data_IF_556058447888
#
_entry.id   IF_556058447888
#
_cell.length_a   1.000
_cell.length_b   1.000
_cell.length_c   1.000
_cell.angle_alpha   90.00
_cell.angle_beta   90.00
_cell.angle_gamma   90.00
#
_symmetry.space_group_name_H-M   'P 1'
#
loop_
_entity.id
_entity.type
_entity.pdbx_description
1 polymer ?
#
# COMPACT_ATOMS: atom_id res chain seq x y z
N UNK A 1 -23.99 26.59 0.29
CA UNK A 1 -24.05 24.82 -0.67
C UNK A 1 -25.54 24.13 -0.15
N UNK A 2 -26.26 23.60 -1.06
CA UNK A 2 -27.56 22.54 -0.87
C UNK A 2 -27.01 21.78 0.53
N UNK A 3 -27.83 21.63 1.26
CA UNK A 3 -27.03 20.69 2.32
C UNK A 3 -26.89 19.14 1.82
N UNK A 4 -26.05 18.75 2.24
CA UNK A 4 -25.62 17.33 1.70
C UNK A 4 -26.65 16.44 2.17
N UNK A 5 -27.33 15.47 0.94
CA UNK A 5 -28.35 14.36 1.07
C UNK A 5 -27.44 13.05 1.53
N UNK A 6 -27.43 13.07 3.53
CA UNK A 6 -26.61 11.58 3.26
C UNK A 6 -27.36 10.77 3.78
N UNK A 7 -27.51 9.58 2.85
CA UNK A 7 -28.30 8.69 3.27
C UNK A 7 -27.23 7.43 3.98
N UNK A 8 -28.06 6.49 4.51
CA UNK A 8 -27.70 5.43 5.64
C UNK A 8 -27.64 4.44 5.41
N UNK A 9 -26.78 3.07 4.80
CA UNK A 9 -27.17 1.50 4.54
C UNK A 9 -26.84 0.95 5.56
N UNK A 10 -27.73 0.13 6.39
CA UNK A 10 -27.78 -0.38 7.41
C UNK A 10 -28.26 -1.39 7.43
N UNK A 11 -28.53 -2.13 6.60
CA UNK A 11 -28.80 -3.70 6.11
C UNK A 11 -28.75 -3.79 4.13
N UNK A 12 -28.45 -5.39 4.49
CA UNK A 12 -28.23 -6.03 3.05
C UNK A 12 -29.17 -5.60 1.71
N UNK A 13 -30.22 -5.36 2.19
CA UNK A 13 -31.28 -5.34 0.97
C UNK A 13 -30.59 -4.02 0.74
N UNK A 14 -30.84 -2.90 1.21
CA UNK A 14 -30.43 -1.51 1.04
C UNK A 14 -29.16 -1.44 0.39
N UNK A 15 -28.35 -2.22 0.61
CA UNK A 15 -27.01 -2.37 0.20
C UNK A 15 -27.06 -2.76 -1.52
N UNK A 16 -27.41 -4.12 -1.54
CA UNK A 16 -28.01 -4.32 -2.58
C UNK A 16 -28.36 -3.93 -3.82
N UNK A 17 -29.27 -3.25 -3.41
CA UNK A 17 -30.44 -1.58 -4.36
C UNK A 17 -29.78 -0.92 -4.94
N UNK A 18 -28.84 -0.05 -3.66
CA UNK A 18 -27.61 0.75 -3.92
C UNK A 18 -27.05 -0.11 -4.96
N UNK A 19 -26.00 -0.82 -4.94
CA UNK A 19 -25.17 -1.43 -5.54
C UNK A 19 -25.65 -1.72 -7.43
N UNK A 20 -26.82 -2.38 -7.27
CA UNK A 20 -27.66 -2.07 -8.58
C UNK A 20 -27.79 -1.09 -9.38
N UNK A 21 -27.71 0.27 -8.36
CA UNK A 21 -28.27 1.23 -9.18
C UNK A 21 -26.83 2.46 -9.24
N UNK A 22 -25.92 1.76 -8.57
CA UNK A 22 -24.38 2.27 -8.95
C UNK A 22 -24.24 2.33 -10.34
N UNK A 23 -24.01 0.87 -10.48
CA UNK A 23 -23.81 -0.35 -11.43
C UNK A 23 -24.56 0.51 -12.73
N UNK A 24 -25.21 1.31 -12.63
CA UNK A 24 -25.67 2.27 -13.97
C UNK A 24 -24.92 3.39 -14.17
N UNK A 25 -24.07 4.03 -13.05
CA UNK A 25 -23.26 5.27 -13.31
C UNK A 25 -21.63 5.35 -14.10
N UNK A 26 -21.42 6.17 -14.30
CA UNK A 26 -20.31 5.97 -14.69
C UNK A 26 -19.25 5.62 -14.03
N UNK A 27 -19.39 6.58 -13.08
CA UNK A 27 -18.17 5.96 -11.26
C UNK A 27 -18.74 6.12 -10.49
N UNK A 28 -18.71 5.90 -9.37
CA UNK A 28 -18.51 5.89 -7.78
C UNK A 28 -17.49 6.55 -7.43
N UNK A 29 -16.95 7.25 -6.41
CA UNK A 29 -16.17 7.85 -5.01
C UNK A 29 -16.39 7.00 -4.07
N UNK A 30 -15.30 6.75 -4.07
CA UNK A 30 -15.41 5.65 -2.76
C UNK A 30 -14.36 6.56 -1.35
N UNK A 31 -14.31 5.42 -0.49
CA UNK A 31 -13.14 6.17 0.87
C UNK A 31 -14.12 4.78 1.36
N UNK A 32 -13.10 5.11 3.35
CA UNK A 32 -13.07 3.83 4.20
C UNK A 32 -12.44 5.04 5.35
N UNK A 33 -12.89 4.46 6.51
CA UNK A 33 -12.81 4.89 7.83
C UNK A 33 -12.74 3.17 8.58
N UNK A 34 -11.46 2.99 9.40
CA UNK A 34 -10.66 2.30 10.15
C UNK A 34 -10.06 2.17 10.47
N UNK A 35 -10.17 1.44 11.65
CA UNK A 35 -9.05 1.49 13.15
C UNK A 35 -8.16 0.09 12.74
N UNK A 36 -7.03 0.55 13.03
CA UNK A 36 -5.56 -0.41 12.74
C UNK A 36 -4.89 -0.37 13.96
N UNK A 37 -4.90 0.00 15.34
CA UNK A 37 -4.22 0.58 16.92
C UNK A 37 -3.60 -1.07 17.44
N UNK A 38 -4.38 -1.72 17.53
CA UNK A 38 -4.55 -3.25 18.63
C UNK A 38 -4.57 -4.59 17.48
N UNK A 39 -4.91 -4.34 16.42
CA UNK A 39 -5.18 -5.38 15.70
C UNK A 39 -3.37 -5.94 14.32
N UNK A 40 -3.76 -6.78 13.96
CA UNK A 40 -2.95 -6.85 12.48
C UNK A 40 -3.99 -6.21 11.38
N UNK A 41 -5.13 -6.49 11.44
CA UNK A 41 -5.86 -5.82 10.33
C UNK A 41 -6.60 -4.58 10.58
N UNK A 42 -6.59 -4.24 9.52
CA UNK A 42 -7.89 -3.07 9.77
C UNK A 42 -9.16 -3.34 10.10
N UNK A 43 -10.16 -2.62 10.88
CA UNK A 43 -11.05 -2.48 10.93
C UNK A 43 -12.11 -2.13 10.60
N UNK A 44 -12.63 -2.36 9.72
CA UNK A 44 -13.53 -1.22 8.73
C UNK A 44 -14.97 -0.57 9.68
N UNK A 45 -14.71 0.55 9.81
CA UNK A 45 -15.48 1.05 10.91
C UNK A 45 -16.50 1.98 9.71
N UNK A 46 -16.43 2.76 8.60
CA UNK A 46 -17.37 3.27 7.89
C UNK A 46 -16.98 3.35 5.99
N UNK A 47 -17.70 2.75 5.35
CA UNK A 47 -17.70 2.93 3.87
C UNK A 47 -18.64 3.84 3.21
N UNK A 48 -17.82 5.21 2.47
CA UNK A 48 -18.46 5.88 1.54
C UNK A 48 -18.65 5.90 0.21
N UNK A 49 -19.82 6.22 -0.28
CA UNK A 49 -19.87 5.84 -1.22
C UNK A 49 -20.50 7.34 -2.15
N UNK A 50 -20.00 8.02 -3.06
CA UNK A 50 -20.43 9.11 -3.88
C UNK A 50 -20.91 8.98 -5.17
N UNK A 51 -21.91 8.78 -5.68
CA UNK A 51 -21.96 8.65 -7.42
C UNK A 51 -22.62 10.04 -8.02
N UNK A 52 -22.16 10.96 -8.11
CA UNK A 52 -22.59 12.52 -8.49
C UNK A 52 -23.66 13.68 -7.49
N UNK A 53 -24.63 12.25 -7.07
CA UNK A 53 -25.84 12.99 -7.21
C UNK A 53 -26.24 13.49 -5.64
N UNK A 54 -26.27 12.12 -5.15
CA UNK A 54 -26.14 11.87 -3.72
C UNK A 54 -24.45 11.03 -2.62
N UNK A 55 -25.05 11.34 -1.56
CA UNK A 55 -23.46 10.81 -0.67
C UNK A 55 -24.29 9.27 0.61
N UNK A 56 -23.57 8.25 0.21
CA UNK A 56 -24.21 7.32 1.29
C UNK A 56 -22.93 7.00 2.48
N UNK A 57 -23.25 6.19 3.22
CA UNK A 57 -22.23 5.95 4.58
C UNK A 57 -23.67 4.74 5.23
N UNK A 58 -22.12 3.94 4.98
CA UNK A 58 -22.35 2.05 5.07
C UNK A 58 -21.62 1.65 6.14
N UNK A 59 -22.83 1.59 7.10
CA UNK A 59 -22.18 0.85 8.38
C UNK A 59 -21.79 -0.46 8.26
N UNK A 60 -20.41 -0.92 7.72
CA UNK A 60 -19.86 -2.33 7.85
C UNK A 60 -20.63 -2.95 9.11
N UNK A 61 -20.86 -3.08 10.24
CA UNK A 61 -20.98 -3.74 11.63
C UNK A 61 -22.45 -4.47 11.07
N UNK A 62 -23.18 -3.67 10.49
CA UNK A 62 -24.74 -4.19 9.99
C UNK A 62 -24.78 -4.76 8.62
N UNK A 63 -24.02 -4.79 7.83
CA UNK A 63 -24.01 -5.54 7.08
C UNK A 63 -23.46 -7.49 6.98
N UNK A 64 -24.37 -8.12 6.49
CA UNK A 64 -23.58 -9.64 6.80
C UNK A 64 -23.19 -10.04 5.21
N UNK A 65 -24.31 -9.63 4.01
CA UNK A 65 -23.46 -10.13 2.90
C UNK A 65 -22.98 -8.85 1.63
N UNK A 66 -21.87 -9.10 1.70
CA UNK A 66 -20.86 -7.99 0.52
C UNK A 66 -20.88 -8.32 -0.91
N UNK A 67 -21.64 -9.27 -1.23
CA UNK A 67 -22.02 -9.92 -2.68
C UNK A 67 -22.59 -8.98 -3.47
N UNK A 68 -23.24 -8.21 -3.47
CA UNK A 68 -23.40 -6.74 -4.40
C UNK A 68 -22.39 -5.94 -4.61
N UNK A 69 -21.98 -5.56 -3.37
CA UNK A 69 -21.07 -4.64 -3.38
C UNK A 69 -19.16 -4.94 -4.27
N UNK A 70 -19.13 -6.22 -3.48
CA UNK A 70 -18.19 -6.59 -4.77
C UNK A 70 -17.88 -6.82 -5.85
N UNK A 71 -19.25 -7.11 -6.62
CA UNK A 71 -20.08 -6.85 -7.87
C UNK A 71 -19.69 -5.48 -8.59
N UNK A 72 -20.28 -4.61 -7.64
CA UNK A 72 -19.61 -3.32 -8.02
C UNK A 72 -18.11 -2.64 -8.21
N UNK A 73 -17.36 -3.38 -7.12
CA UNK A 73 -16.31 -3.11 -7.61
C UNK A 73 -15.40 -3.72 -8.81
N UNK A 74 -15.84 -5.44 -8.83
CA UNK A 74 -15.61 -5.84 -10.26
C UNK A 74 -15.84 -5.13 -11.42
N UNK A 75 -17.45 -4.45 -11.45
CA UNK A 75 -17.53 -4.12 -12.40
C UNK A 75 -17.14 -3.22 -13.51
N UNK A 76 -16.56 -3.92 -14.68
CA UNK A 76 -15.19 -2.84 -15.86
C UNK A 76 -16.36 -1.83 -16.06
N UNK A 77 -17.83 -1.67 -15.99
CA UNK A 77 -18.54 -0.41 -17.25
C UNK A 77 -18.01 0.78 -15.85
N UNK A 78 -18.07 0.24 -14.44
CA UNK A 78 -18.28 1.89 -13.22
C UNK A 78 -16.74 1.71 -13.50
N UNK A 79 -16.10 3.20 -12.88
CA UNK A 79 -14.73 3.46 -12.26
C UNK A 79 -14.86 3.78 -10.80
N UNK A 80 -14.37 3.08 -10.23
CA UNK A 80 -13.98 3.47 -8.52
C UNK A 80 -12.57 4.33 -8.57
N UNK A 81 -13.34 5.60 -7.62
CA UNK A 81 -12.37 6.70 -7.56
C UNK A 81 -12.34 6.80 -6.20
N UNK A 82 -11.07 6.84 -5.77
CA UNK A 82 -10.56 7.44 -4.93
C UNK A 82 -9.29 8.04 -4.77
N UNK A 83 -9.15 8.33 -3.49
CA UNK A 83 -7.34 9.22 -2.95
C UNK A 83 -6.82 8.62 -2.07
N UNK A 84 -5.17 8.17 -2.98
CA UNK A 84 -4.38 7.71 -1.67
C UNK A 84 -4.57 6.21 -1.67
N UNK A 85 -5.44 5.40 -2.34
CA UNK A 85 -5.93 4.15 -1.73
C UNK A 85 -5.74 2.83 -1.58
N UNK A 86 -4.33 2.80 -1.12
CA UNK A 86 -3.49 1.43 -0.76
C UNK A 86 -3.93 1.19 0.47
N UNK A 87 -4.44 1.53 1.77
CA UNK A 87 -4.99 0.95 2.95
C UNK A 87 -6.28 0.80 2.64
N UNK A 88 -7.46 1.17 2.05
CA UNK A 88 -8.86 1.03 1.87
C UNK A 88 -8.61 0.16 0.55
N UNK A 89 -7.79 0.03 -0.24
CA UNK A 89 -7.74 -1.53 -0.99
C UNK A 89 -7.80 -2.95 0.30
N UNK A 90 -7.37 -2.78 0.85
CA UNK A 90 -6.83 -3.79 2.36
C UNK A 90 -8.30 -3.95 3.00
N UNK A 91 -8.76 -2.80 2.79
CA UNK A 91 -10.24 -2.88 3.61
C UNK A 91 -10.75 -3.14 3.06
N UNK A 92 -11.26 -2.72 1.58
CA UNK A 92 -11.56 -4.05 0.62
C UNK A 92 -12.30 -5.02 0.38
N UNK A 93 -10.82 -5.56 0.18
CA UNK A 93 -10.44 -7.43 0.15
C UNK A 93 -11.04 -7.88 1.24
N UNK A 94 -10.49 -7.23 2.86
CA UNK A 94 -10.92 -7.92 3.72
C UNK A 94 -12.45 -8.32 3.66
N UNK A 95 -13.77 -7.28 3.42
CA UNK A 95 -14.85 -7.53 3.54
C UNK A 95 -15.48 -8.03 2.76
N UNK A 96 -15.09 -7.69 1.17
CA UNK A 96 -15.71 -8.22 0.19
C UNK A 96 -14.74 -9.35 -0.70
N UNK A 97 -14.13 -9.82 -0.26
CA UNK A 97 -12.80 -10.76 -0.94
C UNK A 97 -12.41 -9.88 -2.68
N UNK A 98 -12.87 -8.53 -2.89
CA UNK A 98 -13.01 -8.24 -4.53
C UNK A 98 -11.92 -7.03 -4.36
N UNK A 99 -11.58 -6.12 -5.43
CA UNK A 99 -10.67 -4.92 -5.44
C UNK A 99 -11.54 -3.63 -6.47
N UNK A 100 -11.43 -3.12 -6.31
CA UNK A 100 -12.09 -2.00 -7.98
C UNK A 100 -10.89 -1.88 -8.78
N UNK A 101 -11.82 -2.30 -10.02
CA UNK A 101 -11.19 -2.46 -11.02
C UNK A 101 -12.36 -2.04 -12.22
N UNK A 102 -11.95 -0.81 -12.94
CA UNK A 102 -11.30 0.13 -13.01
C UNK A 102 -11.18 0.91 -11.76
N UNK A 103 -9.42 1.49 -11.45
CA UNK A 103 -9.22 2.11 -10.18
C UNK A 103 -8.88 3.43 -10.84
N UNK A 104 -9.75 4.59 -10.26
CA UNK A 104 -8.74 5.99 -10.71
C UNK A 104 -8.34 6.48 -9.27
N UNK A 105 -7.14 6.53 -9.21
CA UNK A 105 -6.80 7.81 -7.66
C UNK A 105 -6.17 8.73 -8.25
N UNK A 106 -7.02 9.45 -7.25
CA UNK A 106 -7.00 10.93 -7.85
C UNK A 106 -5.71 11.79 -7.43
N UNK A 107 -4.62 11.06 -6.36
CA UNK A 107 -3.57 11.31 -5.92
C UNK A 107 -2.41 11.28 -7.09
N UNK A 108 -2.94 10.23 -8.07
CA UNK A 108 -1.80 9.82 -8.89
C UNK A 108 -2.47 10.39 -9.95
N UNK A 109 -3.80 10.55 -10.70
CA UNK A 109 -3.83 11.54 -11.46
C UNK A 109 -3.40 13.14 -11.17
N UNK A 110 -3.70 13.17 -10.15
CA UNK A 110 -2.49 15.14 -10.15
C UNK A 110 -1.43 15.14 -10.02
N UNK A 111 -0.49 13.98 -9.74
CA UNK A 111 0.40 13.40 -10.76
C UNK A 111 0.63 13.87 -11.95
N UNK A 112 0.05 12.44 -12.97
CA UNK A 112 -0.16 12.86 -14.34
C UNK A 112 -0.39 14.30 -15.01
N UNK A 113 -0.92 15.23 -13.72
CA UNK A 113 -1.33 16.37 -14.92
C UNK A 113 -0.19 17.29 -14.18
N UNK A 114 0.70 17.50 -13.67
CA UNK A 114 2.00 18.10 -13.06
C UNK A 114 1.12 19.10 -11.86
N UNK A 115 0.43 18.41 -11.36
CA UNK A 115 -0.20 19.55 -10.13
C UNK A 115 0.69 19.37 -8.83
N UNK A 116 0.71 18.24 -8.84
CA UNK A 116 1.58 17.66 -7.56
C UNK A 116 2.12 16.13 -7.34
N UNK A 117 3.03 15.74 -6.86
CA UNK A 117 3.22 14.27 -6.25
C UNK A 117 2.89 14.28 -5.15
N UNK A 118 2.13 13.08 -4.87
CA UNK A 118 1.18 12.63 -3.39
C UNK A 118 0.84 13.69 -2.73
N UNK A 119 -0.14 14.53 -3.12
CA UNK A 119 -0.42 15.73 -2.64
C UNK A 119 -1.72 14.87 -2.06
N UNK A 120 -1.41 15.54 -0.63
CA UNK A 120 -2.94 15.04 -0.12
C UNK A 120 -4.39 15.44 -0.25
N UNK A 121 -5.31 14.66 0.55
CA UNK A 121 -6.72 14.65 -0.40
C UNK A 121 -7.19 16.45 -0.26
N UNK A 122 -7.04 17.14 1.05
CA UNK A 122 -7.26 18.30 1.78
C UNK A 122 -6.73 19.30 0.91
N UNK A 123 -4.74 19.01 0.55
CA UNK A 123 -4.70 19.81 0.02
C UNK A 123 -5.07 20.03 -1.87
N UNK A 124 -5.36 18.84 -2.39
CA UNK A 124 -5.93 18.44 -3.58
C UNK A 124 -7.26 19.18 -3.83
N UNK A 125 -8.08 19.09 -2.70
CA UNK A 125 -9.47 19.69 -2.68
C UNK A 125 -9.55 21.33 -2.92
N UNK A 126 -8.46 22.09 -2.32
CA UNK A 126 -7.99 23.36 -1.80
C UNK A 126 -7.67 23.76 -3.14
N UNK A 127 -6.73 23.09 -4.27
CA UNK A 127 -6.05 23.81 -5.10
C UNK A 127 -6.96 23.34 -6.26
N UNK A 128 -7.93 22.32 -6.31
CA UNK A 128 -8.78 21.79 -7.72
C UNK A 128 -9.86 23.09 -7.45
N UNK A 129 -10.40 22.87 -6.10
CA UNK A 129 -11.65 23.46 -6.02
C UNK A 129 -12.19 24.51 -5.18
N UNK A 130 -10.78 25.03 -4.73
CA UNK A 130 -10.61 26.52 -3.58
C UNK A 130 -11.35 26.62 -2.14
N UNK A 131 -11.46 25.23 -1.58
CA UNK A 131 -12.33 24.79 -0.70
C UNK A 131 -11.45 24.03 0.22
N UNK A 132 -11.56 24.83 1.51
CA UNK A 132 -10.54 24.53 2.63
C UNK A 132 -11.31 23.56 3.73
N UNK A 133 -11.33 22.01 3.78
CA UNK A 133 -12.11 21.11 4.32
C UNK A 133 -10.71 21.19 5.87
N UNK A 134 -11.71 21.13 6.76
CA UNK A 134 -11.70 21.01 7.82
C UNK A 134 -10.51 19.53 8.13
N UNK A 135 -9.63 20.03 9.55
CA UNK A 135 -8.61 18.96 9.57
C UNK A 135 -9.20 17.71 10.50
N UNK A 136 -10.39 18.24 11.40
CA UNK A 136 -10.69 17.27 12.41
C UNK A 136 -11.52 16.16 11.98
N UNK A 137 -11.48 15.04 12.76
CA UNK A 137 -12.01 13.89 12.98
C UNK A 137 -11.05 12.43 12.07
N UNK A 138 -9.84 12.74 11.06
CA UNK A 138 -9.15 12.16 10.87
C UNK A 138 -8.53 11.06 11.96
N UNK A 139 -8.95 11.09 13.28
CA UNK A 139 -8.04 10.50 14.17
C UNK A 139 -8.95 10.07 14.98
N UNK A 140 -9.97 10.49 15.15
CA UNK A 140 -11.82 9.86 15.77
C UNK A 140 -11.58 8.31 16.18
N UNK A 141 -12.28 8.51 16.93
CA UNK A 141 -12.86 6.96 17.50
C UNK A 141 -13.66 6.46 16.78
N UNK A 142 -13.94 6.03 14.79
CA UNK A 142 -14.60 5.48 14.11
C UNK A 142 -15.57 4.32 14.24
N UNK A 143 -14.82 3.94 15.68
CA UNK A 143 -15.87 2.58 15.82
C UNK A 143 -17.11 2.75 16.88
N UNK A 144 -16.90 4.25 17.29
CA UNK A 144 -17.68 4.47 17.80
C UNK A 144 -19.51 4.33 18.00
N UNK A 145 -20.07 3.98 18.56
CA UNK A 145 -21.99 4.23 18.00
C UNK A 145 -22.39 4.84 19.03
N UNK A 146 -23.61 5.58 19.09
CA UNK A 146 -23.48 6.60 17.05
C UNK A 146 -22.43 7.16 17.07
N UNK A 147 -21.96 7.21 15.47
CA UNK A 147 -21.27 8.06 15.13
C UNK A 147 -21.73 9.93 15.34
N UNK A 148 -20.91 10.67 15.41
CA UNK A 148 -20.90 11.81 15.51
C UNK A 148 -21.06 12.56 14.70
N UNK A 149 -21.92 13.79 14.85
CA UNK A 149 -22.55 14.80 13.86
C UNK A 149 -21.24 15.11 13.17
N UNK A 150 -20.36 15.27 13.48
CA UNK A 150 -18.89 15.71 12.75
C UNK A 150 -18.26 14.99 12.23
N UNK A 151 -18.52 13.37 12.48
CA UNK A 151 -18.15 12.43 11.82
C UNK A 151 -18.48 11.99 10.27
N UNK A 152 -20.02 12.30 10.59
CA UNK A 152 -20.89 11.79 9.80
C UNK A 152 -20.70 12.65 8.24
N UNK A 153 -20.53 14.17 8.92
CA UNK A 153 -20.14 15.11 7.95
C UNK A 153 -19.10 15.35 7.03
N UNK A 154 -17.81 14.68 8.16
CA UNK A 154 -16.52 15.07 7.53
C UNK A 154 -16.07 13.77 6.78
N UNK A 155 -16.92 12.35 6.67
CA UNK A 155 -17.01 11.23 5.70
C UNK A 155 -18.04 11.49 4.64
N UNK A 156 -18.94 12.67 4.93
CA UNK A 156 -19.56 12.48 3.55
C UNK A 156 -19.17 13.83 2.81
N UNK A 157 -18.63 14.87 3.14
CA UNK A 157 -18.22 16.06 2.32
C UNK A 157 -16.76 15.51 2.09
N UNK A 158 -15.68 14.01 2.10
CA UNK A 158 -14.60 13.66 1.62
C UNK A 158 -15.54 12.85 0.27
N UNK A 159 -16.32 11.90 0.43
CA UNK A 159 -16.41 11.47 -1.27
C UNK A 159 -17.55 12.42 -2.12
N UNK A 160 -18.44 13.30 -1.53
CA UNK A 160 -18.98 14.56 -2.24
C UNK A 160 -17.62 15.26 -2.96
N UNK A 161 -16.66 15.77 -2.40
CA UNK A 161 -15.56 16.61 -3.05
C UNK A 161 -14.94 15.76 -3.62
N UNK A 162 -14.71 13.79 -3.34
CA UNK A 162 -13.96 13.61 -4.09
C UNK A 162 -14.82 13.35 -5.61
N UNK A 163 -15.91 12.96 -5.56
CA UNK A 163 -16.81 12.94 -6.80
C UNK A 163 -16.20 15.07 -8.04
N UNK A 164 -16.17 15.63 -7.03
CA UNK A 164 -16.15 17.06 -7.84
C UNK A 164 -14.70 17.08 -8.49
N UNK A 165 -13.59 16.68 -7.27
CA UNK A 165 -12.30 16.35 -8.06
C UNK A 165 -11.96 15.83 -8.93
N UNK A 166 -12.63 14.03 -8.80
CA UNK A 166 -12.81 13.24 -9.68
C UNK A 166 -13.22 14.24 -11.57
N UNK A 167 -14.06 14.66 -11.42
CA UNK A 167 -14.37 15.36 -12.75
C UNK A 167 -13.93 16.17 -13.38
N UNK A 168 -13.49 17.13 -12.49
CA UNK A 168 -12.40 18.27 -12.96
C UNK A 168 -10.62 18.06 -13.52
N UNK A 169 -10.18 16.72 -12.74
CA UNK A 169 -9.21 15.59 -13.50
C UNK A 169 -9.05 15.31 -14.41
N UNK A 170 -10.64 14.57 -14.68
CA UNK A 170 -11.10 13.48 -15.58
C UNK A 170 -11.07 14.18 -16.96
N UNK A 171 -11.86 15.28 -16.93
CA UNK A 171 -11.48 16.40 -18.03
C UNK A 171 -10.43 16.45 -18.33
N UNK A 172 -9.67 17.14 -17.43
CA UNK A 172 -8.17 17.49 -17.93
C UNK A 172 -7.05 16.55 -18.51
N UNK A 173 -7.11 15.19 -18.38
CA UNK A 173 -6.47 14.08 -18.47
C UNK A 173 -6.90 13.76 -20.38
N UNK A 174 -5.59 13.77 -21.16
CA UNK A 174 -5.85 13.19 -22.40
C UNK A 174 -5.89 11.23 -22.00
N UNK A 175 -6.53 11.09 -23.16
CA UNK A 175 -7.01 9.70 -23.80
C UNK A 175 -5.65 8.84 -22.76
N UNK A 176 -4.38 9.33 -23.63
CA UNK A 176 -2.95 8.20 -22.88
C UNK A 176 -2.93 8.47 -21.87
N UNK A 177 -3.26 9.46 -21.40
CA UNK A 177 -2.74 9.87 -19.44
C UNK A 177 -3.79 9.00 -18.82
N UNK A 178 -4.99 9.27 -19.19
CA UNK A 178 -6.33 8.60 -18.48
C UNK A 178 -5.81 6.66 -18.68
N UNK A 179 -5.49 6.41 -19.38
CA UNK A 179 -5.37 5.51 -19.75
C UNK A 179 -3.73 4.58 -19.07
N UNK A 180 -3.07 5.08 -19.05
CA UNK A 180 -1.96 5.46 -18.17
C UNK A 180 -1.99 4.91 -16.88
N UNK A 181 -2.68 6.34 -16.17
CA UNK A 181 -3.36 6.12 -14.80
C UNK A 181 -4.10 5.00 -14.65
N UNK A 182 -4.95 4.66 -15.51
CA UNK A 182 -5.91 3.16 -15.00
C UNK A 182 -4.95 1.97 -15.02
N UNK A 183 -3.82 1.78 -15.90
CA UNK A 183 -2.86 1.29 -16.14
C UNK A 183 -1.80 0.49 -14.41
N UNK A 184 -1.88 2.23 -14.02
CA UNK A 184 -1.53 2.00 -12.84
C UNK A 184 -2.22 2.07 -11.49
N UNK A 185 -3.43 2.17 -11.65
CA UNK A 185 -4.11 1.74 -10.87
C UNK A 185 -4.65 0.26 -10.34
N UNK A 186 -4.35 -0.67 -12.02
CA UNK A 186 -4.46 -2.04 -12.21
C UNK A 186 -3.56 -2.70 -11.45
N UNK A 187 -2.11 -2.17 -11.75
CA UNK A 187 -1.04 -2.19 -11.20
C UNK A 187 -1.30 -2.52 -9.39
N UNK A 188 -1.48 -1.49 -8.76
CA UNK A 188 -2.13 -1.37 -7.41
C UNK A 188 -2.95 -2.32 -6.82
N UNK A 189 -3.79 -2.40 -7.41
CA UNK A 189 -4.70 -3.98 -7.22
C UNK A 189 -4.18 -5.21 -6.97
N UNK A 190 -3.48 -5.29 -8.41
CA UNK A 190 -2.46 -6.64 -8.35
C UNK A 190 -1.86 -6.58 -7.88
N UNK A 191 -0.98 -5.67 -7.00
CA UNK A 191 -0.23 -6.08 -6.18
C UNK A 191 -0.94 -6.22 -4.54
N UNK A 192 -2.06 -5.67 -4.15
CA UNK A 192 -3.01 -6.60 -3.26
C UNK A 192 -3.24 -8.27 -3.01
N UNK A 193 -3.17 -8.61 -4.63
CA UNK A 193 -3.68 -9.90 -4.47
C UNK A 193 -2.05 -10.94 -4.50
N UNK A 194 -0.85 -9.92 -4.60
CA UNK A 194 0.38 -10.64 -4.35
C UNK A 194 0.15 -11.39 -3.23
N UNK A 195 0.04 -12.83 -2.82
CA UNK A 195 0.71 -13.41 -1.20
C UNK A 195 1.80 -13.60 -0.95
N UNK A 196 1.95 -12.67 0.03
CA UNK A 196 3.17 -12.27 0.77
C UNK A 196 3.23 -13.45 1.60
N UNK A 197 4.45 -14.39 0.88
CA UNK A 197 4.90 -15.46 1.55
C UNK A 197 5.64 -15.40 3.23
N UNK A 198 4.81 -15.51 4.42
CA UNK A 198 5.65 -14.97 5.68
C UNK A 198 6.96 -15.22 5.54
N UNK A 199 7.62 -16.33 4.68
CA UNK A 199 9.16 -16.66 4.60
C UNK A 199 10.03 -15.74 3.96
N UNK A 200 8.90 -14.99 3.37
CA UNK A 200 9.85 -13.76 2.50
C UNK A 200 9.99 -12.38 3.20
N UNK A 201 9.88 -12.85 4.82
CA UNK A 201 9.45 -11.15 5.35
C UNK A 201 10.54 -11.24 5.86
N UNK A 202 11.89 -11.82 6.10
CA UNK A 202 13.12 -11.52 6.09
C UNK A 202 13.82 -10.65 5.74
N UNK A 203 13.80 -10.55 4.20
CA UNK A 203 14.29 -9.90 3.01
C UNK A 203 14.07 -8.39 3.33
N UNK A 204 13.49 -8.15 3.94
CA UNK A 204 13.10 -6.17 3.71
C UNK A 204 13.79 -6.32 5.23
N UNK A 205 14.54 -6.95 6.00
CA UNK A 205 14.63 -6.79 7.50
C UNK A 205 16.26 -6.07 7.01
N UNK A 206 16.47 -4.53 7.73
CA UNK A 206 17.30 -3.36 7.59
C UNK A 206 18.81 -4.43 7.97
N UNK A 207 19.54 -4.35 6.70
CA UNK A 207 21.02 -4.99 6.87
C UNK A 207 20.74 -6.24 7.00
N UNK A 208 19.68 -7.01 6.78
CA UNK A 208 19.87 -8.68 6.69
C UNK A 208 21.04 -8.94 5.26
N UNK A 209 21.51 -8.47 4.22
CA UNK A 209 22.75 -8.34 3.24
C UNK A 209 23.62 -8.34 4.15
N UNK A 210 23.77 -8.28 5.67
CA UNK A 210 25.65 -8.24 6.56
C UNK A 210 25.47 -9.65 7.04
N UNK A 211 24.26 -10.23 7.46
CA UNK A 211 24.36 -11.67 7.78
C UNK A 211 24.90 -12.61 7.26
N UNK A 212 25.26 -13.59 7.76
CA UNK A 212 25.71 -15.15 6.72
C UNK A 212 24.21 -15.64 6.53
N UNK A 213 24.78 -17.23 6.15
CA UNK A 213 23.67 -17.98 5.58
C UNK A 213 23.30 -18.41 7.08
N UNK A 214 23.47 -19.18 7.41
CA UNK A 214 23.13 -19.87 9.06
C UNK A 214 22.28 -18.96 9.91
N UNK A 215 22.76 -17.17 10.05
CA UNK A 215 22.25 -16.17 10.15
C UNK A 215 20.74 -15.59 9.63
N UNK A 216 20.84 -16.04 8.33
CA UNK A 216 20.03 -15.90 7.38
C UNK A 216 18.75 -16.58 7.74
N UNK A 217 19.14 -18.24 8.16
CA UNK A 217 18.42 -19.16 8.19
C UNK A 217 17.46 -18.67 9.56
N UNK A 218 18.42 -18.19 10.68
CA UNK A 218 17.59 -17.90 12.00
C UNK A 218 16.82 -16.82 11.36
N UNK A 219 17.06 -15.86 10.95
CA UNK A 219 16.29 -14.47 10.68
C UNK A 219 14.94 -15.00 9.90
N UNK A 220 15.21 -15.77 8.70
CA UNK A 220 13.91 -16.17 8.05
C UNK A 220 13.08 -16.80 9.31
N UNK A 221 13.34 -17.44 9.86
CA UNK A 221 12.56 -18.77 11.06
C UNK A 221 11.70 -17.32 12.14
N UNK A 222 12.45 -16.48 12.23
CA UNK A 222 12.17 -15.74 13.08
C UNK A 222 10.77 -14.78 12.74
N UNK A 223 11.46 -14.05 11.58
CA UNK A 223 10.40 -13.36 10.67
C UNK A 223 8.70 -14.31 10.09
N UNK A 224 9.33 -15.25 9.90
CA UNK A 224 7.99 -16.25 9.32
C UNK A 224 6.98 -16.18 10.35
N UNK A 225 7.62 -16.91 11.91
CA UNK A 225 7.15 -16.82 13.28
C UNK A 225 6.43 -15.56 13.22
N UNK A 226 7.21 -14.57 13.40
CA UNK A 226 6.45 -13.24 13.83
C UNK A 226 5.57 -12.77 13.05
N UNK A 227 5.44 -13.16 11.34
CA UNK A 227 4.22 -13.20 10.24
C UNK A 227 2.93 -13.90 11.11
N UNK A 228 3.18 -15.07 10.94
CA UNK A 228 2.00 -16.25 11.16
C UNK A 228 1.54 -15.65 12.61
N UNK A 229 2.00 -15.29 13.69
CA UNK A 229 1.67 -15.52 15.04
C UNK A 229 0.78 -13.66 15.31
N UNK A 230 1.55 -12.74 14.05
CA UNK A 230 1.18 -11.36 14.17
C UNK A 230 -0.29 -11.92 13.42
N UNK A 231 -0.79 -12.52 12.45
CA UNK A 231 -1.77 -12.45 11.66
C UNK A 231 -3.01 -13.52 13.02
N UNK A 232 -2.33 -14.95 12.92
CA UNK A 232 -2.92 -15.78 14.03
C UNK A 232 -3.75 -15.02 15.05
N UNK A 233 -2.94 -13.94 16.00
CA UNK A 233 -3.65 -13.28 17.31
C UNK A 233 -4.06 -12.06 16.97
N UNK A 234 -4.23 -11.81 15.51
CA UNK A 234 -4.59 -10.16 15.04
C UNK A 234 -3.86 -9.29 16.05
N UNK A 235 -2.79 -9.37 15.68
CA UNK A 235 -2.12 -8.65 16.84
C UNK A 235 -0.88 -7.41 16.23
N UNK A 236 -0.60 -6.69 16.09
CA UNK A 236 0.61 -5.57 15.35
C UNK A 236 1.90 -6.54 15.23
N UNK A 237 2.85 -6.58 14.52
CA UNK A 237 4.13 -7.55 14.36
C UNK A 237 4.84 -6.83 15.52
N UNK A 238 5.24 -5.64 15.94
CA UNK A 238 5.83 -5.31 17.06
C UNK A 238 5.24 -5.48 18.92
N UNK A 239 4.07 -5.97 18.74
CA UNK A 239 3.25 -6.47 19.46
C UNK A 239 4.09 -8.18 19.79
N UNK A 240 4.12 -8.65 19.19
CA UNK A 240 4.76 -9.81 18.60
C UNK A 240 6.09 -10.24 18.84
N UNK A 241 7.03 -9.75 17.83
CA UNK A 241 8.22 -9.54 18.48
C UNK A 241 8.83 -8.29 17.85
N UNK A 242 9.47 -7.06 18.18
CA UNK A 242 9.78 -6.04 17.54
C UNK A 242 10.86 -6.37 16.32
N UNK A 243 10.66 -5.20 15.85
CA UNK A 243 11.80 -5.35 14.35
C UNK A 243 13.34 -5.08 14.56
N UNK A 244 13.67 -4.33 15.32
CA UNK A 244 14.94 -4.14 16.09
C UNK A 244 15.34 -5.26 16.82
N UNK A 245 14.72 -6.13 17.37
CA UNK A 245 15.33 -7.28 17.78
C UNK A 245 15.77 -8.30 17.20
N UNK A 246 15.41 -8.29 16.03
CA UNK A 246 14.94 -9.29 14.62
C UNK A 246 16.85 -9.88 14.59
N UNK A 247 17.37 -8.43 14.27
CA UNK A 247 18.49 -8.49 13.45
C UNK A 247 19.62 -9.15 14.69
N UNK A 248 19.56 -8.31 15.64
CA UNK A 248 20.29 -9.16 17.24
C UNK A 248 20.09 -10.32 17.53
N UNK A 249 19.03 -11.12 17.47
CA UNK A 249 18.32 -12.42 17.29
C UNK A 249 19.37 -13.49 16.58
N UNK A 250 18.88 -13.09 15.11
CA UNK A 250 19.67 -13.66 14.27
C UNK A 250 21.16 -13.76 14.13
N UNK A 251 21.67 -12.46 14.67
CA UNK A 251 23.19 -12.37 14.67
C UNK A 251 23.89 -13.27 16.17
N UNK A 252 23.12 -12.78 17.32
CA UNK A 252 23.92 -13.23 18.41
C UNK A 252 23.27 -14.53 18.34
N UNK A 253 22.42 -15.38 18.42
CA UNK A 253 21.88 -16.44 18.49
C UNK A 253 21.84 -17.13 20.06
N UNK A 254 20.94 -16.47 20.88
CA UNK A 254 20.82 -16.72 22.31
C UNK A 254 20.20 -18.22 22.58
N UNK A 255 20.71 -18.81 23.62
CA UNK A 255 20.75 -20.14 24.03
C UNK A 255 19.97 -20.36 25.43
N UNK A 256 19.27 -19.85 25.48
CA UNK A 256 18.98 -19.02 27.18
C UNK A 256 17.93 -17.57 27.70
N UNK A 257 17.53 -17.82 28.45
CA UNK A 257 16.30 -16.92 28.66
C UNK A 257 17.35 -15.64 28.92
N UNK A 258 18.38 -15.79 29.77
CA UNK A 258 19.34 -14.84 30.12
C UNK A 258 19.72 -13.85 29.52
N UNK A 259 19.96 -14.61 27.97
CA UNK A 259 21.01 -14.05 26.97
C UNK A 259 19.61 -13.57 26.00
N UNK A 260 18.74 -13.60 26.13
CA UNK A 260 17.60 -13.68 25.13
C UNK A 260 17.13 -12.61 25.76
N UNK A 261 16.79 -12.53 27.13
CA UNK A 261 16.34 -10.72 27.41
C UNK A 261 17.40 -9.87 27.49
N UNK A 262 19.05 -10.41 27.69
CA UNK A 262 19.70 -8.98 26.98
C UNK A 262 19.97 -8.61 25.56
N UNK A 263 19.15 -8.90 24.87
CA UNK A 263 18.63 -8.60 22.85
C UNK A 263 17.85 -7.24 23.26
N UNK A 264 19.30 -6.29 22.36
CA UNK A 264 18.44 -5.23 22.20
C UNK A 264 16.21 -4.48 22.17
N UNK A 265 15.98 -4.13 22.46
CA UNK A 265 14.48 -4.03 22.59
C UNK A 265 13.45 -5.13 22.82
N UNK A 266 14.60 -6.18 23.62
CA UNK A 266 13.26 -7.29 24.15
C UNK A 266 12.72 -7.16 24.99
N UNK A 267 11.48 -7.21 24.62
CA UNK A 267 10.60 -6.89 25.83
C UNK A 267 10.09 -7.73 27.18
N UNK A 268 10.15 -7.96 28.16
CA UNK A 268 10.02 -8.88 29.22
C UNK A 268 9.03 -9.87 29.01
N UNK A 269 7.92 -9.46 29.03
CA UNK A 269 6.59 -10.08 28.41
C UNK A 269 6.65 -11.07 27.00
N UNK A 270 7.60 -10.73 25.90
CA UNK A 270 7.95 -11.15 24.87
C UNK A 270 8.74 -12.59 25.82
N UNK A 271 9.89 -12.20 26.03
CA UNK A 271 10.51 -13.44 26.64
C UNK A 271 9.80 -14.39 27.98
N UNK A 272 8.79 -14.08 28.25
CA UNK A 272 8.01 -14.75 29.10
C UNK A 272 6.57 -15.45 28.67
N UNK A 273 6.69 -14.94 27.81
CA UNK A 273 5.09 -15.43 26.79
C UNK A 273 5.83 -16.56 25.56
N UNK A 274 6.78 -16.04 24.71
CA UNK A 274 7.48 -16.64 23.65
C UNK A 274 8.71 -17.40 23.35
N UNK A 275 9.31 -16.70 24.45
CA UNK A 275 10.77 -17.25 25.25
C UNK A 275 11.07 -18.25 24.69
N UNK A 276 10.47 -19.56 24.87
CA UNK A 276 11.14 -20.82 24.30
C UNK A 276 10.96 -21.51 23.34
N UNK A 277 9.63 -20.49 23.20
CA UNK A 277 9.75 -20.54 21.38
C UNK A 277 10.52 -20.18 20.37
N UNK A 278 11.00 -19.07 20.84
CA UNK A 278 11.64 -18.21 19.88
C UNK A 278 13.18 -18.92 20.21
N UNK A 279 13.98 -19.17 21.67
CA UNK A 279 14.99 -20.57 21.47
C UNK A 279 15.20 -21.64 20.96
N UNK A 280 13.73 -22.08 20.51
CA UNK A 280 13.69 -23.60 20.01
C UNK A 280 13.93 -22.82 18.62
N UNK A 281 13.26 -22.21 18.04
CA UNK A 281 13.08 -21.63 16.40
C UNK A 281 14.90 -21.52 15.88
N UNK A 282 15.51 -20.76 17.21
CA UNK A 282 17.14 -20.33 17.10
C UNK A 282 17.92 -20.87 17.14
N UNK A 283 17.84 -22.48 18.07
CA UNK A 283 18.15 -23.84 17.58
C UNK A 283 18.44 -24.56 16.29
N UNK A 284 17.07 -24.61 16.05
CA UNK A 284 16.76 -25.13 14.68
C UNK A 284 16.98 -24.91 13.48
N UNK A 285 16.76 -23.88 13.82
CA UNK A 285 17.40 -22.74 11.96
C UNK A 285 19.18 -22.80 12.33
N UNK A 286 19.68 -22.28 13.31
CA UNK A 286 20.87 -22.69 13.24
C UNK A 286 21.57 -24.12 13.17
N UNK A 287 21.25 -24.96 13.52
CA UNK A 287 21.42 -26.79 12.72
C UNK A 287 20.86 -26.68 11.75
N UNK A 288 20.57 -26.12 10.62
CA UNK A 288 20.04 -26.26 9.63
C UNK A 288 21.62 -26.91 9.09
N UNK A 289 21.36 -27.82 7.59
CA UNK A 289 22.59 -27.93 6.92
C UNK A 289 22.82 -26.99 5.92
N UNK A 290 24.12 -26.57 5.76
CA UNK A 290 24.37 -25.56 4.78
C UNK A 290 24.19 -25.04 3.30
N UNK A 291 23.30 -26.40 2.73
CA UNK A 291 22.34 -26.99 1.48
C UNK A 291 21.43 -26.19 1.90
N UNK A 292 20.58 -26.38 3.22
CA UNK A 292 19.04 -25.42 3.16
C UNK A 292 19.28 -24.42 3.63
N UNK A 293 20.11 -23.27 3.68
CA UNK A 293 20.46 -21.80 3.73
C UNK A 293 19.77 -20.66 2.79
N UNK A 294 19.32 -19.69 3.05
CA UNK A 294 18.62 -19.25 2.54
C UNK A 294 20.16 -18.20 1.51
N UNK A 295 19.68 -17.86 0.26
CA UNK A 295 20.98 -17.32 -0.57
C UNK A 295 21.16 -16.03 0.36
N UNK A 296 22.41 -15.16 0.06
CA UNK A 296 23.18 -14.42 0.46
C UNK A 296 22.05 -13.36 -0.11
N UNK A 297 21.68 -12.28 0.68
CA UNK A 297 21.17 -11.31 0.24
C UNK A 297 22.04 -10.20 -0.52
N UNK A 298 21.23 -9.68 -2.02
CA UNK A 298 22.50 -8.72 -2.46
C UNK A 298 23.06 -7.29 -1.98
N UNK A 299 24.00 -7.34 -1.73
CA UNK A 299 24.71 -6.29 -1.56
C UNK A 299 24.17 -4.48 -1.90
N UNK A 300 23.56 -3.36 -0.97
CA UNK A 300 23.15 -2.25 -1.57
C UNK A 300 24.36 -1.94 -2.71
N UNK A 301 23.94 -1.15 -3.18
CA UNK A 301 24.92 -0.30 -4.85
C UNK A 301 25.86 0.35 -3.52
N UNK A 302 26.80 0.34 -4.08
CA UNK A 302 28.00 1.65 -3.53
C UNK A 302 27.71 2.50 -3.87
N UNK A 303 28.40 3.62 -2.72
CA UNK A 303 27.77 5.06 -3.16
C UNK A 303 28.54 5.87 -4.28
N UNK A 304 29.54 5.34 -4.90
CA UNK A 304 29.61 5.12 -6.50
C UNK A 304 28.57 5.39 -7.43
N UNK A 305 27.61 4.29 -7.32
CA UNK A 305 26.74 4.23 -8.32
C UNK A 305 25.48 5.42 -8.01
N UNK A 306 25.67 6.33 -6.62
CA UNK A 306 25.02 7.13 -7.21
C UNK A 306 24.81 8.02 -8.32
N UNK A 307 26.42 8.66 -8.91
CA UNK A 307 26.69 9.02 -9.98
C UNK A 307 25.87 8.91 -11.26
N UNK A 308 25.31 7.13 -11.48
CA UNK A 308 24.82 6.68 -12.83
C UNK A 308 23.35 7.05 -12.31
N UNK A 309 22.80 6.76 -10.77
CA UNK A 309 21.94 6.89 -10.06
C UNK A 309 20.71 8.47 -10.69
N UNK A 310 21.99 9.41 -10.33
CA UNK A 310 21.65 10.60 -10.78
C UNK A 310 21.62 10.96 -12.46
N UNK A 311 22.28 10.07 -13.02
CA UNK A 311 22.13 10.18 -14.74
C UNK A 311 21.12 9.58 -15.18
N UNK A 312 20.82 8.40 -14.97
CA UNK A 312 19.57 7.57 -14.87
C UNK A 312 18.30 8.79 -14.72
N UNK A 313 17.88 9.16 -13.67
CA UNK A 313 16.93 10.31 -13.37
C UNK A 313 16.86 11.10 -14.27
N UNK A 314 17.80 11.82 -15.09
CA UNK A 314 18.15 12.97 -15.81
C UNK A 314 16.92 12.48 -16.83
N UNK A 315 16.76 10.68 -17.45
CA UNK A 315 15.93 10.25 -18.74
C UNK A 315 14.72 10.36 -17.99
N UNK A 316 14.23 10.23 -16.64
CA UNK A 316 12.67 10.14 -16.66
C UNK A 316 11.93 11.52 -16.10
N UNK A 317 13.03 12.90 -15.60
CA UNK A 317 12.90 13.80 -15.64
C UNK A 317 12.69 14.37 -17.03
N UNK A 318 13.37 14.33 -18.14
CA UNK A 318 13.35 14.54 -19.36
C UNK A 318 11.79 13.91 -20.11
N UNK A 319 11.76 12.98 -19.58
CA UNK A 319 9.86 12.46 -20.21
C UNK A 319 9.00 13.27 -19.38
N UNK A 320 9.01 13.33 -18.06
CA UNK A 320 8.00 13.73 -17.31
C UNK A 320 8.04 15.68 -17.88
N UNK A 321 9.14 16.36 -18.10
CA UNK A 321 8.90 17.88 -18.35
C UNK A 321 8.45 17.66 -19.43
N UNK A 322 8.60 16.74 -20.97
CA UNK A 322 8.56 16.60 -21.92
C UNK A 322 6.39 16.18 -22.02
N UNK A 323 6.21 15.36 -21.13
CA UNK A 323 4.82 15.00 -21.14
C UNK A 323 3.90 16.09 -20.03
N UNK A 324 4.40 16.56 -19.24
CA UNK A 324 4.10 17.28 -17.70
C UNK A 324 3.31 16.53 -17.27
N UNK A 325 4.29 15.54 -16.80
CA UNK A 325 4.17 14.88 -15.80
C UNK A 325 5.02 14.64 -14.43
N UNK A 326 4.63 14.75 -13.24
CA UNK A 326 5.58 15.11 -12.44
C UNK A 326 6.75 13.97 -12.59
N UNK A 327 7.70 14.44 -12.38
CA UNK A 327 9.19 13.55 -12.84
C UNK A 327 9.23 11.73 -11.26
N UNK A 328 8.61 12.33 -10.58
CA UNK A 328 8.81 11.06 -10.11
C UNK A 328 7.58 9.59 -10.06
N UNK A 329 6.55 10.07 -11.01
CA UNK A 329 5.77 9.16 -11.72
C UNK A 329 6.31 8.81 -12.84
N UNK A 330 7.49 9.42 -13.54
CA UNK A 330 8.32 8.91 -14.69
C UNK A 330 9.44 7.89 -14.00
N UNK A 331 9.85 7.53 -13.27
CA UNK A 331 10.29 6.80 -12.82
C UNK A 331 11.16 6.70 -11.08
N UNK A 332 10.60 5.36 -10.63
CA UNK A 332 10.79 5.18 -9.13
C UNK A 332 12.38 4.97 -9.11
N UNK A 333 12.81 5.32 -7.85
CA UNK A 333 14.59 4.65 -7.62
C UNK A 333 14.81 3.50 -7.87
N UNK A 334 13.34 2.36 -7.01
CA UNK A 334 13.86 0.84 -6.56
C UNK A 334 14.00 0.67 -8.19
N UNK A 335 13.21 1.44 -9.36
CA UNK A 335 13.37 0.81 -10.64
C UNK A 335 14.84 0.98 -11.58
N UNK A 336 15.43 2.20 -10.95
CA UNK A 336 16.95 2.37 -11.27
C UNK A 336 17.97 1.61 -10.74
N UNK A 337 17.64 1.45 -9.24
CA UNK A 337 18.55 0.73 -8.58
C UNK A 337 18.36 -1.02 -9.04
N UNK A 338 16.91 -1.18 -9.60
CA UNK A 338 17.14 -2.51 -10.27
C UNK A 338 17.89 -2.92 -11.22
N UNK A 339 17.80 -1.66 -12.17
CA UNK A 339 18.67 -2.17 -13.50
C UNK A 339 19.93 -1.72 -13.33
N UNK A 340 20.84 -1.09 -11.86
CA UNK A 340 21.85 -1.05 -11.80
C UNK A 340 22.33 -2.41 -11.43
N UNK A 341 21.62 -2.89 -10.69
CA UNK A 341 22.51 -4.09 -10.01
C UNK A 341 22.38 -5.25 -10.51
N UNK A 342 21.97 -5.11 -12.58
CA UNK A 342 21.67 -6.33 -13.39
C UNK A 342 23.45 -6.03 -13.94
N UNK A 343 23.92 -5.22 -14.02
CA UNK A 343 25.50 -5.00 -14.58
C UNK A 343 26.44 -4.04 -13.81
N UNK A 344 26.38 -3.87 -12.90
CA UNK A 344 27.14 -2.60 -12.22
C UNK A 344 28.48 -3.58 -11.10
N UNK A 345 29.84 -2.87 -11.91
CA UNK A 345 30.23 -1.56 -12.36
C UNK A 345 30.34 -1.67 -14.53
N UNK A 346 30.25 -3.00 -15.03
CA UNK A 346 30.81 -2.61 -16.19
C UNK A 346 29.72 -3.75 -17.48
N UNK A 347 28.81 -3.52 -16.83
CA UNK A 347 27.77 -4.23 -17.80
C UNK A 347 27.61 -5.57 -17.90
N UNK A 348 27.02 -6.34 -18.80
CA UNK A 348 25.96 -5.73 -19.35
C UNK A 348 24.91 -5.15 -18.72
N UNK A 349 23.86 -4.17 -18.63
CA UNK A 349 22.96 -3.95 -18.19
C UNK A 349 21.45 -4.20 -18.85
N UNK A 350 20.42 -5.00 -18.05
CA UNK A 350 19.45 -5.29 -18.29
C UNK A 350 17.96 -4.46 -17.82
N UNK A 351 17.16 -4.06 -18.44
CA UNK A 351 15.72 -3.73 -17.96
C UNK A 351 15.45 -4.21 -16.67
N UNK A 352 14.63 -4.12 -15.59
CA UNK A 352 13.91 -4.62 -14.88
C UNK A 352 12.76 -5.15 -15.07
N UNK A 353 11.92 -6.10 -14.66
CA UNK A 353 10.59 -6.73 -14.95
C UNK A 353 9.67 -5.67 -14.49
N UNK A 354 10.35 -4.85 -13.45
CA UNK A 354 9.06 -3.82 -12.98
C UNK A 354 9.40 -2.57 -13.75
N UNK A 355 10.15 -2.43 -14.96
CA UNK A 355 10.04 -1.79 -15.40
C UNK A 355 9.12 -2.32 -17.08
N UNK A 356 7.24 -1.70 -16.93
CA UNK A 356 6.96 -2.63 -18.27
C UNK A 356 5.84 -1.02 -18.52
N UNK A 357 5.37 -1.73 -19.46
CA UNK A 357 4.00 -0.85 -20.21
C UNK A 357 4.74 0.26 -21.11
N UNK A 358 4.01 1.38 -21.02
CA UNK A 358 4.22 2.39 -21.43
C UNK A 358 5.44 3.18 -20.81
N UNK A 359 5.87 3.38 -19.79
CA UNK A 359 7.06 3.50 -19.55
C UNK A 359 8.58 3.08 -20.27
N UNK A 360 8.49 1.44 -20.43
CA UNK A 360 9.58 0.72 -20.44
C UNK A 360 9.47 0.80 -22.30
N UNK A 361 8.05 1.47 -23.20
CA UNK A 361 8.25 1.36 -23.91
C UNK A 361 9.11 2.87 -24.56
N UNK A 362 8.44 3.77 -23.54
CA UNK A 362 8.99 5.38 -23.67
C UNK A 362 10.38 5.85 -23.77
N UNK A 363 10.83 4.89 -22.44
CA UNK A 363 12.40 5.16 -22.04
C UNK A 363 13.40 4.34 -21.89
N UNK A 364 12.94 3.37 -22.07
CA UNK A 364 13.64 1.85 -21.68
C UNK A 364 14.97 2.20 -22.32
N UNK A 365 15.20 2.28 -23.75
CA UNK A 365 15.86 2.27 -24.49
C UNK A 365 17.27 3.18 -24.13
N UNK A 366 16.23 4.78 -23.94
CA UNK A 366 17.50 5.80 -22.93
C UNK A 366 17.87 5.23 -21.84
N UNK A 367 17.40 4.56 -20.79
CA UNK A 367 18.35 4.05 -19.77
C UNK A 367 19.22 3.35 -20.20
N UNK A 368 18.93 2.37 -21.14
CA UNK A 368 20.59 1.34 -21.53
C UNK A 368 20.89 1.96 -22.01
N UNK A 369 21.31 3.11 -22.53
CA UNK A 369 22.49 3.73 -23.84
C UNK A 369 22.74 5.29 -22.74
N UNK A 370 22.22 5.86 -21.53
CA UNK A 370 22.80 6.12 -20.50
C UNK A 370 23.83 5.33 -20.08
N UNK A 371 23.75 4.20 -19.80
CA UNK A 371 24.53 3.20 -19.48
C UNK A 371 25.79 2.52 -20.06
N UNK A 372 26.00 2.78 -21.62
CA UNK A 372 26.96 2.27 -22.26
C UNK A 372 27.70 3.01 -22.71
#
# INVERSE_FOLDING_TARGET
>A
MPAIDIRWILDDATLAACCSAWRERPFVALDTEFMRVDTFYPIAALLQVGDGEAVWLIDPLQIGDWSPFAALLDDPAVVKVLHSCSEDLEVFRRLTGSLPQPLFDTQIAAGYLNIGFSMGYSRLVKELLGIELPKDETRSDWLQRPLSEMQVRYAAEDVQHLCEVYHELDRRLSADKRAWLLEDGAELVAAQYEVHDPQDAWREVKQAWRLNGQQLAVLRALCTWREEQARQRDQPRNRILRERSLWPLARTQPRDSVSLARIEDMHPRTVRQDGETLLRLIAEAAALPAEQWPQPLPEPLPLEASALLKKLRVVGQREGERLQIVPELMLRKKVLEALLKTGYPSGPYTLPDSLRGWRRALMGQALLDTLA
#
